data_IF_824727023451
#
_entry.id   IF_824727023451
#
_cell.length_a   1.000
_cell.length_b   1.000
_cell.length_c   1.000
_cell.angle_alpha   90.00
_cell.angle_beta   90.00
_cell.angle_gamma   90.00
#
_symmetry.space_group_name_H-M   'P 1'
#
loop_
_entity.id
_entity.type
_entity.pdbx_description
1 polymer ?
#
# COMPACT_ATOMS: atom_id res chain seq x y z
N UNK A 1 0.81 16.50 -11.23
CA UNK A 1 1.48 15.75 -10.28
C UNK A 1 1.16 14.55 -9.23
N UNK A 2 0.78 13.71 -9.88
CA UNK A 2 0.09 12.57 -9.04
C UNK A 2 0.96 11.44 -9.08
N UNK A 3 2.43 11.34 -9.77
CA UNK A 3 3.66 10.45 -9.79
C UNK A 3 4.02 10.44 -8.13
N UNK A 4 4.50 10.92 -7.51
CA UNK A 4 5.17 10.97 -6.20
C UNK A 4 4.26 10.08 -5.38
N UNK A 5 2.94 10.55 -5.80
CA UNK A 5 1.92 9.90 -4.32
C UNK A 5 2.25 8.51 -4.18
N UNK A 6 2.03 7.87 -5.06
CA UNK A 6 1.92 6.06 -5.16
C UNK A 6 3.33 5.66 -4.36
N UNK A 7 4.55 6.48 -5.01
CA UNK A 7 5.35 5.39 -4.40
C UNK A 7 5.56 6.29 -3.07
N UNK A 8 5.18 7.14 -2.27
CA UNK A 8 5.51 7.47 -1.03
C UNK A 8 4.33 7.06 -0.22
N UNK A 9 3.03 6.60 -1.06
CA UNK A 9 1.86 5.75 -0.09
C UNK A 9 2.44 4.58 0.04
N UNK A 10 3.38 3.79 -0.87
CA UNK A 10 3.70 2.97 -1.25
C UNK A 10 4.66 2.51 0.38
N UNK A 11 5.34 3.38 0.17
CA UNK A 11 7.11 3.34 1.72
C UNK A 11 6.17 3.40 2.69
N UNK A 12 5.16 4.96 2.65
CA UNK A 12 4.19 4.90 3.99
C UNK A 12 3.48 3.75 4.48
N UNK A 13 3.29 2.92 3.99
CA UNK A 13 2.63 1.70 4.66
C UNK A 13 3.55 0.87 4.64
N UNK A 14 4.61 0.77 4.06
CA UNK A 14 5.43 -0.46 4.65
C UNK A 14 6.14 0.00 6.27
N UNK A 15 6.78 1.26 6.26
CA UNK A 15 7.01 2.45 6.99
C UNK A 15 6.16 1.60 8.80
N UNK A 16 4.63 1.94 8.31
CA UNK A 16 3.70 1.76 9.32
C UNK A 16 3.86 0.34 10.33
N UNK A 17 4.53 -0.88 10.20
CA UNK A 17 4.55 -1.50 10.80
C UNK A 17 5.61 -1.64 11.52
N UNK A 18 6.83 -0.93 11.17
CA UNK A 18 7.84 -0.33 11.60
C UNK A 18 7.71 0.05 12.60
N UNK A 19 7.56 1.73 12.71
CA UNK A 19 6.62 2.58 13.59
C UNK A 19 5.46 2.14 14.45
N UNK A 20 4.42 0.93 14.36
CA UNK A 20 4.04 0.27 14.91
C UNK A 20 4.56 -0.40 16.09
N UNK A 21 5.81 -0.83 15.77
CA UNK A 21 6.73 -1.76 16.49
C UNK A 21 7.07 -0.61 17.61
N UNK A 22 8.15 0.13 16.97
CA UNK A 22 8.43 1.31 18.11
C UNK A 22 7.42 2.22 18.61
N UNK A 23 6.19 2.08 18.39
CA UNK A 23 5.07 2.10 19.48
C UNK A 23 5.29 1.23 20.50
N UNK A 24 5.36 0.20 19.88
CA UNK A 24 5.01 -1.11 21.32
C UNK A 24 3.12 -1.24 20.67
N UNK A 25 2.86 -1.27 19.49
CA UNK A 25 1.42 -1.33 19.13
C UNK A 25 0.93 -2.19 18.05
N UNK A 26 2.01 -2.56 17.46
CA UNK A 26 2.15 -4.16 16.30
C UNK A 26 1.52 -5.42 17.46
N UNK A 27 1.38 -5.71 18.56
CA UNK A 27 1.12 -6.49 18.97
C UNK A 27 -0.39 -7.00 19.20
N UNK A 28 -1.10 -5.30 19.10
CA UNK A 28 -2.44 -5.58 19.30
C UNK A 28 -3.42 -5.65 17.90
N UNK A 29 -2.42 -5.07 17.01
CA UNK A 29 -2.85 -5.28 15.86
C UNK A 29 -1.65 -6.23 14.33
N UNK A 30 -1.42 -6.92 14.78
CA UNK A 30 -0.26 -7.78 13.99
C UNK A 30 -0.83 -8.08 12.50
N UNK A 31 -2.09 -8.58 12.36
CA UNK A 31 -2.59 -8.71 11.28
C UNK A 31 -2.75 -7.60 10.48
N UNK A 32 -3.46 -6.47 11.09
CA UNK A 32 -3.71 -5.36 10.24
C UNK A 32 -2.72 -4.46 9.20
N UNK A 33 -1.75 -4.44 10.49
CA UNK A 33 0.03 -4.48 10.09
C UNK A 33 0.99 -4.94 9.42
N UNK A 34 0.51 -6.56 9.01
CA UNK A 34 0.42 -7.26 8.10
C UNK A 34 -0.29 -6.74 6.63
N UNK A 35 -1.18 -6.46 7.08
CA UNK A 35 -1.78 -6.04 5.83
C UNK A 35 -1.44 -4.84 5.28
N UNK A 36 -1.20 -3.89 5.76
CA UNK A 36 -0.82 -2.36 5.64
C UNK A 36 0.89 -2.65 4.38
N UNK A 37 1.93 -3.62 5.34
CA UNK A 37 2.97 -4.00 4.38
C UNK A 37 2.59 -4.23 3.22
N UNK A 38 1.71 -5.20 2.79
CA UNK A 38 0.96 -6.01 1.75
C UNK A 38 0.20 -4.74 1.05
N UNK A 39 -0.38 -3.54 1.42
CA UNK A 39 -1.28 -2.66 1.01
C UNK A 39 0.16 -1.69 0.15
N UNK A 40 0.89 -1.73 0.99
CA UNK A 40 2.78 -0.90 0.45
C UNK A 40 3.13 -1.53 -0.78
N UNK A 41 3.05 -2.68 -0.41
CA UNK A 41 3.65 -3.35 -1.86
C UNK A 41 3.64 -3.42 -3.11
N UNK A 42 1.95 -3.25 -3.18
CA UNK A 42 1.14 -2.95 -4.00
C UNK A 42 0.68 -2.33 -4.68
N UNK A 43 1.19 -0.93 -3.94
CA UNK A 43 1.25 0.72 -4.48
C UNK A 43 2.44 0.58 -5.13
N UNK A 44 3.65 0.26 -4.74
CA UNK A 44 5.28 0.39 -5.44
C UNK A 44 5.37 -0.65 -6.56
N UNK A 45 4.30 -1.79 -6.59
CA UNK A 45 4.08 -2.45 -8.04
C UNK A 45 3.25 -1.49 -9.04
N UNK A 46 2.18 -0.81 -8.36
CA UNK A 46 1.38 0.35 -8.80
C UNK A 46 1.80 1.42 -9.89
N UNK A 47 3.28 1.78 -8.56
CA UNK A 47 4.33 2.74 -9.69
C UNK A 47 5.23 2.43 -10.27
N UNK A 48 5.78 1.07 -10.38
CA UNK A 48 6.35 0.43 -11.48
C UNK A 48 5.83 0.37 -12.84
N UNK A 49 4.60 -0.13 -12.92
CA UNK A 49 3.82 -0.28 -13.86
C UNK A 49 3.53 0.47 -14.37
N UNK A 50 3.34 2.41 -13.70
CA UNK A 50 3.18 3.21 -14.52
C UNK A 50 4.34 4.00 -15.10
N UNK A 51 5.35 4.07 -14.11
CA UNK A 51 6.70 4.22 -14.58
C UNK A 51 7.33 3.27 -16.44
N UNK A 52 6.29 2.16 -16.00
CA UNK A 52 6.73 1.35 -17.40
C UNK A 52 5.88 2.03 -18.74
N UNK A 53 5.16 2.36 -18.62
CA UNK A 53 4.01 3.04 -19.68
C UNK A 53 4.96 4.35 -20.21
N UNK A 54 5.54 5.12 -19.53
CA UNK A 54 5.95 6.02 -20.07
C UNK A 54 7.05 6.05 -21.09
N UNK A 55 7.79 4.69 -21.32
CA UNK A 55 8.46 3.94 -21.79
C UNK A 55 8.00 3.38 -23.32
N UNK A 56 6.84 2.90 -23.32
CA UNK A 56 6.15 2.52 -24.26
C UNK A 56 4.51 2.39 -24.88
N UNK A 57 3.99 2.68 -25.36
CA UNK A 57 2.77 2.63 -25.55
C UNK A 57 1.89 1.63 -25.80
N UNK A 58 1.49 0.93 -24.66
CA UNK A 58 1.08 -0.33 -24.63
C UNK A 58 -0.46 -0.26 -23.94
N UNK A 59 -1.29 -0.17 -24.37
CA UNK A 59 -2.72 0.39 -23.79
C UNK A 59 -3.15 -0.59 -22.77
N UNK A 60 -2.48 -1.71 -22.69
CA UNK A 60 -2.76 -2.79 -22.06
C UNK A 60 -1.99 -2.55 -20.44
N UNK A 61 -1.05 -2.13 -20.35
CA UNK A 61 0.31 -1.46 -19.29
C UNK A 61 -0.53 -0.52 -18.26
N UNK A 62 -1.88 0.51 -19.33
CA UNK A 62 -2.41 1.81 -19.12
C UNK A 62 -3.02 0.81 -17.76
N UNK A 63 -4.13 0.32 -18.10
CA UNK A 63 -4.69 -0.28 -17.04
C UNK A 63 -4.56 -1.48 -16.01
N UNK A 64 -3.34 -2.07 -16.30
CA UNK A 64 -2.51 -2.20 -14.74
C UNK A 64 -1.94 -1.11 -13.77
N UNK A 65 -1.52 -0.42 -13.81
CA UNK A 65 -1.60 0.89 -13.10
C UNK A 65 -2.52 0.86 -12.48
N UNK A 66 -3.77 1.35 -12.76
CA UNK A 66 -5.20 1.38 -12.28
C UNK A 66 -5.57 0.34 -11.20
N UNK A 67 -5.42 -1.14 -12.07
CA UNK A 67 -5.89 -2.20 -11.43
C UNK A 67 -5.02 -2.30 -9.76
N UNK A 68 -3.53 -2.06 -10.20
CA UNK A 68 -2.74 -2.43 -8.95
C UNK A 68 -3.28 -0.93 -7.67
N UNK A 69 -3.66 0.08 -8.56
CA UNK A 69 -4.00 1.31 -7.32
C UNK A 69 -5.20 0.91 -6.71
N UNK A 70 -6.10 0.42 -7.44
CA UNK A 70 -7.56 -0.16 -6.58
C UNK A 70 -7.18 -1.02 -5.18
N UNK A 71 -6.41 -1.99 -6.09
CA UNK A 71 -6.31 -3.48 -5.31
C UNK A 71 -5.81 -2.72 -3.69
N UNK A 72 -4.86 -1.80 -3.96
CA UNK A 72 -3.98 -1.55 -2.68
C UNK A 72 -4.72 -0.94 -1.93
N UNK A 73 -5.24 -0.25 -2.75
CA UNK A 73 -6.22 0.84 -1.69
C UNK A 73 -7.42 -0.28 -1.45
N UNK A 74 -7.88 -1.14 -1.85
CA UNK A 74 -8.61 -2.00 -0.89
C UNK A 74 -8.10 -3.01 0.01
N UNK A 75 -6.52 -2.98 0.24
CA UNK A 75 -5.46 -4.14 1.06
C UNK A 75 -5.54 -3.10 1.87
N UNK A 76 -5.26 -1.90 1.57
CA UNK A 76 -5.04 -1.14 2.48
C UNK A 76 -6.25 -0.44 3.76
N UNK A 77 -7.54 -0.46 3.03
CA UNK A 77 -8.64 -0.20 3.98
C UNK A 77 -9.03 -1.49 4.85
N UNK A 78 -8.62 -2.55 4.47
CA UNK A 78 -8.91 -3.94 4.86
C UNK A 78 -7.62 -4.03 6.32
N UNK A 79 -6.53 -3.36 5.73
CA UNK A 79 -5.28 -3.20 7.03
C UNK A 79 -6.05 -2.12 8.22
N UNK A 80 -6.21 -0.85 7.56
CA UNK A 80 -6.54 0.00 8.46
C UNK A 80 -7.57 -0.30 9.64
N UNK A 81 -8.67 -0.90 8.82
CA UNK A 81 -9.79 -1.86 9.98
C UNK A 81 -9.44 -2.67 11.00
N UNK A 82 -8.35 -3.78 10.11
CA UNK A 82 -7.90 -4.86 11.09
C UNK A 82 -6.60 -3.88 12.13
N UNK A 83 -6.17 -2.86 12.31
CA UNK A 83 -5.51 -1.90 12.86
C UNK A 83 -6.06 -1.22 13.90
N UNK A 84 -7.22 -0.55 13.58
CA UNK A 84 -8.53 0.16 14.29
C UNK A 84 -8.92 -0.75 15.30
N UNK A 85 -9.71 -2.05 14.64
CA UNK A 85 -10.12 -3.04 15.62
C UNK A 85 -9.18 -3.56 16.54
N UNK A 86 -7.91 -3.66 16.02
CA UNK A 86 -7.08 -4.13 17.21
C UNK A 86 -6.42 -3.37 18.23
N UNK A 87 -6.10 -2.07 17.88
CA UNK A 87 -5.83 -0.96 19.14
C UNK A 87 -6.88 -0.60 19.68
N UNK A 88 -8.35 -0.49 19.29
CA UNK A 88 -9.31 -0.13 20.02
C UNK A 88 -9.95 -1.27 21.23
N UNK A 89 -9.02 -2.70 21.07
CA UNK A 89 -9.50 -3.63 22.19
C UNK A 89 -8.15 -3.52 23.38
#
# INVERSE_FOLDING_TARGET
MFELTLIWLGIALLLTPILAEYGKIRNKADRGFLWMGAGGAVYLLAAAFKLGIDGMTLSALGWGATLFSVIGLIITLIGAIFVLTGILK
#
